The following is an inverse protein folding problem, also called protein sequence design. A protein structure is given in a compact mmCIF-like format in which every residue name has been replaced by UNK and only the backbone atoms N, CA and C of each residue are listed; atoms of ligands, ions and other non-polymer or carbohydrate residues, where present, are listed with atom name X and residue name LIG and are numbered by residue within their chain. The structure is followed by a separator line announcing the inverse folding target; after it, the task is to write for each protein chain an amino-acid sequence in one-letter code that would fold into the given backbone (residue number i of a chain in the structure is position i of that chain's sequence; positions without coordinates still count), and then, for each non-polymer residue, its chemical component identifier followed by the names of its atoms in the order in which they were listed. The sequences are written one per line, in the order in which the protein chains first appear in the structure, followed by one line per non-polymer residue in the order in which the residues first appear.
data_IF_225076545924
#
_entry.id   IF_225076545924
#
_cell.length_a   1.000
_cell.length_b   1.000
_cell.length_c   1.000
_cell.angle_alpha   90.00
_cell.angle_beta   90.00
_cell.angle_gamma   90.00
#
_symmetry.space_group_name_H-M   'P 1'
#
loop_
_entity.id
_entity.type
_entity.pdbx_description
1 polymer ?
#
# COMPACT_ATOMS: atom_id res chain seq x y z
N UNK A 1 42.89 9.04 23.53
CA UNK A 1 41.71 9.67 23.69
C UNK A 1 41.35 9.28 22.38
N UNK A 2 42.02 8.87 21.22
CA UNK A 2 41.09 7.89 19.80
C UNK A 2 40.07 6.84 19.79
N UNK A 3 40.62 5.84 20.88
CA UNK A 3 40.15 4.61 20.86
C UNK A 3 39.01 4.43 22.32
N UNK A 4 38.37 5.80 22.54
CA UNK A 4 37.04 5.59 22.90
C UNK A 4 36.21 6.26 22.55
N UNK A 5 36.69 7.43 21.17
CA UNK A 5 35.73 8.00 20.19
C UNK A 5 35.30 6.65 19.31
N UNK A 6 36.29 6.08 18.79
CA UNK A 6 36.47 4.87 18.20
C UNK A 6 35.01 3.74 18.89
N UNK A 7 35.61 3.48 19.83
CA UNK A 7 34.38 2.41 20.99
C UNK A 7 33.22 2.78 21.04
N UNK A 8 33.03 4.21 21.26
CA UNK A 8 31.25 4.84 21.22
C UNK A 8 31.34 4.83 19.94
N UNK A 9 31.74 5.79 18.82
CA UNK A 9 30.68 5.55 17.58
C UNK A 9 30.23 3.83 17.27
N UNK A 10 31.35 3.04 17.33
CA UNK A 10 31.16 1.77 16.94
C UNK A 10 30.03 0.83 18.00
N UNK A 11 29.79 1.46 18.88
CA UNK A 11 28.56 1.45 20.20
C UNK A 11 27.07 1.69 19.56
N UNK A 12 27.80 2.88 19.07
CA UNK A 12 26.22 3.63 19.01
C UNK A 12 26.02 3.07 17.38
N UNK A 13 26.49 2.93 16.39
CA UNK A 13 26.16 2.34 15.32
C UNK A 13 25.49 0.62 15.17
N UNK A 14 26.12 -0.07 16.04
CA UNK A 14 25.02 -1.23 16.32
C UNK A 14 23.81 -1.20 16.92
N UNK A 15 24.11 -0.07 18.24
CA UNK A 15 23.02 -0.50 18.62
C UNK A 15 21.83 0.68 17.96
N UNK A 16 22.23 1.46 16.85
CA UNK A 16 21.41 1.88 16.13
C UNK A 16 20.84 1.21 14.93
N UNK A 17 21.58 -0.19 14.66
CA UNK A 17 21.44 -1.19 13.36
C UNK A 17 20.37 -2.26 14.02
N UNK A 18 20.77 -2.67 15.80
CA UNK A 18 20.32 -3.40 16.44
C UNK A 18 18.58 -2.70 16.66
N UNK A 19 18.52 -1.30 16.93
CA UNK A 19 17.18 -0.82 16.98
C UNK A 19 16.31 -0.85 15.51
N UNK A 20 16.76 -0.62 14.79
CA UNK A 20 16.10 -0.27 13.13
C UNK A 20 15.86 -1.62 12.96
N UNK A 21 16.50 -2.77 13.19
CA UNK A 21 16.53 -3.82 12.11
C UNK A 21 15.51 -4.93 13.15
N UNK A 22 15.24 -4.60 14.70
CA UNK A 22 14.78 -5.58 15.55
C UNK A 22 13.39 -4.71 16.18
N UNK A 23 13.37 -3.46 16.17
CA UNK A 23 12.45 -2.50 16.99
C UNK A 23 10.99 -1.95 15.95
N UNK A 24 12.16 -1.04 15.63
CA UNK A 24 11.61 -0.06 14.64
C UNK A 24 10.88 -1.09 12.93
N UNK A 25 11.36 -1.63 12.45
CA UNK A 25 10.76 -2.58 11.59
C UNK A 25 10.13 -3.44 11.90
N UNK A 26 9.79 -3.29 13.69
CA UNK A 26 8.63 -4.94 14.04
C UNK A 26 7.47 -3.64 14.52
N UNK A 27 7.46 -2.25 14.69
CA UNK A 27 6.62 -1.08 14.87
C UNK A 27 5.25 -1.07 14.12
N UNK A 28 4.61 -2.09 14.30
CA UNK A 28 3.35 -2.06 12.85
C UNK A 28 2.16 -1.17 14.00
N UNK A 29 1.87 -0.01 13.27
CA UNK A 29 1.26 1.07 13.71
C UNK A 29 -0.31 1.16 13.26
N UNK A 30 -1.23 1.50 13.31
CA UNK A 30 -2.77 1.46 13.26
C UNK A 30 -2.91 3.00 13.02
N UNK A 31 -3.00 3.32 12.12
CA UNK A 31 -3.55 4.80 11.66
C UNK A 31 -4.98 5.25 11.23
N UNK A 32 -6.01 5.56 12.57
CA UNK A 32 -7.61 5.97 12.27
C UNK A 32 -7.23 7.39 11.67
N UNK A 33 -8.38 7.57 10.92
CA UNK A 33 -8.73 9.48 10.13
C UNK A 33 -9.88 8.72 9.82
N UNK A 34 -11.05 10.08 10.16
CA UNK A 34 -12.41 10.10 9.89
C UNK A 34 -12.16 11.55 9.03
N UNK A 35 -13.27 10.91 7.34
CA UNK A 35 -13.05 11.79 6.60
C UNK A 35 -14.57 12.14 6.29
N UNK A 36 -14.82 13.99 6.84
CA UNK A 36 -16.44 13.71 5.84
C UNK A 36 -16.75 13.93 4.32
N UNK A 37 -16.57 12.69 3.69
CA UNK A 37 -16.88 12.16 2.55
C UNK A 37 -18.10 11.90 1.96
N UNK A 38 -18.94 11.40 2.89
CA UNK A 38 -20.58 11.20 2.69
C UNK A 38 -21.30 12.40 3.27
N UNK A 39 -22.53 12.42 2.43
CA UNK A 39 -23.77 13.42 2.69
C UNK A 39 -24.07 13.09 4.12
N UNK A 40 -24.43 14.45 4.80
CA UNK A 40 -24.68 14.39 5.57
C UNK A 40 -26.33 13.69 6.27
N UNK A 41 -25.91 12.92 7.44
CA UNK A 41 -26.70 11.72 7.62
C UNK A 41 -26.93 10.43 7.73
N UNK A 42 -25.75 10.48 6.36
CA UNK A 42 -24.66 8.90 6.57
C UNK A 42 -24.71 8.32 7.74
N UNK A 43 -24.82 7.31 7.33
CA UNK A 43 -24.29 6.32 8.02
C UNK A 43 -22.60 5.82 8.04
N UNK A 44 -22.02 5.93 9.50
CA UNK A 44 -20.51 5.78 8.87
C UNK A 44 -20.22 4.93 8.33
N UNK A 45 -19.29 4.68 7.33
CA UNK A 45 -18.51 3.80 6.86
C UNK A 45 -17.07 3.21 7.15
N UNK A 46 -16.92 1.91 7.54
CA UNK A 46 -15.59 1.81 8.59
C UNK A 46 -14.50 1.10 7.49
N UNK A 47 -13.49 1.84 6.21
CA UNK A 47 -12.80 1.27 5.44
C UNK A 47 -11.48 1.05 6.23
N UNK A 48 -10.68 -0.30 6.25
CA UNK A 48 -9.50 -0.62 6.56
C UNK A 48 -8.58 -0.51 4.87
N UNK A 49 -7.76 0.01 4.98
CA UNK A 49 -6.63 0.49 4.42
C UNK A 49 -5.47 -0.32 4.23
N UNK A 50 -5.48 -1.26 3.24
CA UNK A 50 -4.31 -2.02 3.74
C UNK A 50 -3.12 -1.46 2.49
N UNK A 51 -1.85 -1.38 2.28
CA UNK A 51 -0.72 -1.43 1.57
C UNK A 51 0.95 -1.85 1.87
N UNK A 52 1.54 -1.82 0.78
CA UNK A 52 2.96 -1.86 1.25
C UNK A 52 3.28 -3.45 2.19
N UNK A 53 2.71 -4.32 2.56
CA UNK A 53 2.52 -5.60 3.06
C UNK A 53 4.34 -6.11 3.16
N UNK A 54 4.80 -6.12 1.84
CA UNK A 54 5.98 -6.51 1.61
C UNK A 54 5.90 -7.79 2.21
N UNK A 55 5.16 -9.05 2.47
CA UNK A 55 4.93 -9.73 3.10
C UNK A 55 6.47 -10.73 2.57
N UNK A 56 7.29 -11.89 3.51
CA UNK A 56 8.11 -12.44 3.44
C UNK A 56 7.20 -13.95 4.16
N UNK A 57 7.85 -15.05 3.80
CA UNK A 57 7.07 -15.97 4.48
C UNK A 57 7.74 -16.68 5.75
N UNK A 58 8.70 -15.85 6.55
CA UNK A 58 9.22 -16.53 7.97
C UNK A 58 8.00 -15.20 9.03
N UNK A 59 7.77 -13.95 8.73
CA UNK A 59 7.55 -12.99 8.99
C UNK A 59 6.44 -13.49 9.90
N UNK A 60 6.41 -13.98 10.84
CA UNK A 60 5.10 -14.67 11.77
C UNK A 60 4.46 -13.67 13.17
N UNK A 61 5.62 -12.63 13.21
CA UNK A 61 4.85 -11.74 13.95
C UNK A 61 4.10 -10.56 12.86
N UNK A 62 4.08 -10.08 11.64
CA UNK A 62 3.56 -9.31 10.32
C UNK A 62 2.35 -9.95 10.20
N UNK A 63 2.63 -10.79 9.91
CA UNK A 63 1.18 -11.81 10.14
C UNK A 63 0.25 -12.39 10.99
N UNK A 64 0.75 -12.38 12.12
CA UNK A 64 -0.19 -12.35 13.51
C UNK A 64 -1.19 -11.02 13.41
N UNK A 65 -0.11 -9.58 13.32
CA UNK A 65 -0.89 -8.14 13.35
C UNK A 65 -1.67 -8.15 12.36
N UNK A 66 -1.11 -8.43 10.91
CA UNK A 66 -2.04 -8.23 9.94
C UNK A 66 -3.76 -8.80 10.77
N UNK A 67 -3.40 -10.28 11.15
CA UNK A 67 -4.95 -11.32 10.95
C UNK A 67 -5.44 -10.21 12.59
N UNK A 68 -4.91 -9.94 13.35
CA UNK A 68 -5.35 -9.46 14.47
C UNK A 68 -6.19 -7.50 14.13
N UNK A 69 -6.41 -7.53 12.71
CA UNK A 69 -6.49 -5.85 11.85
C UNK A 69 -7.89 -6.67 12.19
N UNK A 70 -8.90 -8.03 11.65
CA UNK A 70 -10.15 -8.52 11.81
C UNK A 70 -11.02 -7.91 12.84
N UNK A 71 -10.69 -7.75 13.42
CA UNK A 71 -11.12 -7.02 14.82
C UNK A 71 -11.79 -5.69 14.99
N UNK A 72 -11.00 -5.26 14.37
CA UNK A 72 -11.55 -3.95 13.85
C UNK A 72 -12.61 -4.06 13.28
N UNK A 73 -13.53 -4.84 12.69
CA UNK A 73 -14.99 -5.05 11.69
C UNK A 73 -15.22 -4.13 10.64
N UNK A 74 -14.06 -3.82 9.75
CA UNK A 74 -14.01 -3.20 8.52
C UNK A 74 -15.30 -3.43 7.84
N UNK A 75 -15.61 -2.64 7.42
CA UNK A 75 -17.27 -2.72 6.16
C UNK A 75 -16.44 -3.37 5.24
N UNK A 76 -15.28 -2.50 4.98
CA UNK A 76 -14.33 -2.96 2.88
C UNK A 76 -13.20 -3.04 3.59
N UNK A 77 -12.36 -3.39 3.01
CA UNK A 77 -11.08 -3.79 2.49
C UNK A 77 -10.47 -2.87 1.67
N UNK A 78 -10.00 -2.24 1.65
CA UNK A 78 -8.99 -1.55 0.23
C UNK A 78 -7.05 -2.01 0.23
N UNK A 79 -7.20 -2.53 -0.57
CA UNK A 79 -5.68 -3.06 -0.77
C UNK A 79 -5.07 -2.20 -1.83
N UNK A 80 -3.97 -1.38 -1.81
CA UNK A 80 -3.25 -0.78 -3.02
C UNK A 80 -1.56 -1.34 -3.00
N UNK A 81 -1.82 -2.33 -3.32
CA UNK A 81 -0.54 -3.30 -3.52
C UNK A 81 0.80 -3.12 -2.60
N UNK A 82 1.72 -3.78 -3.42
CA UNK A 82 2.93 -4.22 -2.88
C UNK A 82 2.22 -5.09 -1.32
N UNK A 83 2.07 -6.63 -1.89
CA UNK A 83 2.00 -7.23 -1.29
C UNK A 83 2.96 -8.49 -0.68
N UNK A 84 3.75 -8.43 -1.59
CA UNK A 84 5.08 -9.43 -2.09
C UNK A 84 6.57 -8.96 -1.58
N UNK A 85 7.30 -9.73 -1.51
CA UNK A 85 8.61 -9.45 -0.85
C UNK A 85 9.56 -11.02 -1.45
N UNK A 86 9.02 -11.95 -1.93
CA UNK A 86 9.46 -13.48 -2.05
C UNK A 86 8.83 -14.24 -2.96
N UNK A 87 9.13 -15.39 -3.98
CA UNK A 87 8.36 -15.50 -4.74
C UNK A 87 7.28 -16.95 -4.03
N UNK A 88 7.40 -16.92 -2.46
CA UNK A 88 6.85 -17.85 -1.91
C UNK A 88 5.73 -16.89 -0.56
N UNK A 89 5.37 -16.07 -1.32
CA UNK A 89 4.69 -15.41 -0.30
C UNK A 89 3.36 -14.91 -0.38
N UNK A 90 2.70 -15.72 -1.40
CA UNK A 90 1.61 -15.66 -1.47
C UNK A 90 0.64 -16.15 -0.40
N UNK A 91 1.21 -17.38 -0.12
CA UNK A 91 0.16 -18.65 1.23
C UNK A 91 0.55 -17.20 2.28
N UNK A 92 1.53 -17.38 2.41
CA UNK A 92 1.23 -16.21 3.57
C UNK A 92 1.11 -14.56 4.06
N UNK A 93 0.68 -14.08 2.64
CA UNK A 93 -0.19 -12.90 2.58
C UNK A 93 -1.58 -13.28 2.80
N UNK A 94 -2.32 -14.61 1.80
CA UNK A 94 -3.75 -15.34 2.19
C UNK A 94 -3.69 -15.74 3.33
N UNK A 95 -2.59 -16.10 4.45
CA UNK A 95 -3.00 -16.79 6.02
C UNK A 95 -3.40 -15.67 6.72
N UNK A 96 -2.26 -14.73 6.19
CA UNK A 96 -2.38 -13.71 7.19
C UNK A 96 -3.96 -12.46 7.03
N UNK A 97 -4.05 -12.32 5.82
CA UNK A 97 -5.11 -11.51 5.61
C UNK A 97 -6.87 -12.49 5.91
N UNK A 98 -6.93 -14.13 5.80
CA UNK A 98 -7.54 -14.54 6.73
C UNK A 98 -8.77 -14.13 6.74
N UNK A 99 -9.71 -13.39 7.64
CA UNK A 99 -11.27 -12.99 7.79
C UNK A 99 -11.60 -11.91 7.30
N UNK A 100 -10.31 -10.96 6.81
CA UNK A 100 -10.25 -9.79 6.02
C UNK A 100 -10.76 -10.17 4.47
N UNK A 101 -10.30 -11.15 4.20
CA UNK A 101 -10.82 -12.22 2.70
C UNK A 101 -12.33 -11.76 2.81
N UNK A 102 -12.99 -12.29 3.31
CA UNK A 102 -14.37 -11.94 4.01
C UNK A 102 -15.46 -11.37 3.57
N UNK A 103 -14.65 -10.06 3.85
CA UNK A 103 -15.16 -8.57 3.95
C UNK A 103 -15.00 -8.01 2.52
N UNK A 104 -16.07 -7.64 1.65
CA UNK A 104 -15.91 -6.89 0.78
C UNK A 104 -14.44 -5.74 1.02
N UNK A 105 -14.33 -6.67 -0.60
CA UNK A 105 -12.66 -5.22 -0.93
C UNK A 105 -12.51 -5.18 -2.03
N UNK A 106 -11.30 -4.29 -2.41
CA UNK A 106 -10.89 -3.68 -3.85
C UNK A 106 -9.66 -3.77 -3.58
N UNK A 107 -9.14 -4.10 -4.84
CA UNK A 107 -7.50 -3.80 -5.09
C UNK A 107 -6.88 -3.34 -6.21
N UNK A 108 -5.82 -2.88 -5.73
CA UNK A 108 -5.00 -2.54 -7.40
C UNK A 108 -3.33 -3.33 -7.01
N UNK A 109 -2.52 -3.32 -8.00
CA UNK A 109 -1.53 -3.74 -7.81
C UNK A 109 0.19 -2.90 -7.51
N UNK A 110 1.08 -3.34 -7.09
CA UNK A 110 2.09 -2.21 -6.46
C UNK A 110 3.51 -2.76 -7.15
N UNK A 111 4.66 -2.03 -7.54
CA UNK A 111 5.72 -2.76 -8.20
C UNK A 111 6.10 -3.62 -7.64
N UNK A 112 6.45 -4.46 -6.22
CA UNK A 112 6.68 -5.42 -5.50
C UNK A 112 5.63 -6.50 -5.26
N UNK A 113 4.81 -6.01 -6.26
CA UNK A 113 3.44 -7.53 -6.66
C UNK A 113 4.17 -7.59 -7.81
N UNK A 114 4.86 -7.15 -8.37
CA UNK A 114 5.25 -7.94 -9.88
C UNK A 114 7.15 -8.31 -9.64
N UNK A 115 7.73 -7.36 -9.04
CA UNK A 115 8.83 -7.84 -8.84
C UNK A 115 9.84 -7.82 -7.27
N UNK A 116 10.47 -8.72 -7.60
CA UNK A 116 11.37 -9.06 -6.10
C UNK A 116 12.20 -7.72 -5.82
N UNK A 117 12.10 -7.67 -4.66
CA UNK A 117 13.50 -6.36 -3.83
C UNK A 117 14.91 -6.86 -4.71
N UNK A 118 15.25 -6.19 -5.27
CA UNK A 118 17.30 -6.32 -5.47
C UNK A 118 17.97 -5.26 -4.50
N UNK A 119 18.92 -5.66 -3.97
CA UNK A 119 20.07 -5.38 -4.01
C UNK A 119 20.63 -3.57 -4.41
N UNK A 120 20.40 -2.64 -4.24
CA UNK A 120 20.56 -1.65 -4.80
C UNK A 120 21.71 -1.30 -4.53
N UNK A 121 22.92 -0.85 -5.08
CA UNK A 121 24.39 -0.51 -5.10
C UNK A 121 23.77 1.20 -4.51
N UNK A 122 24.08 1.62 -3.26
CA UNK A 122 24.00 2.94 -2.96
C UNK A 122 24.71 4.03 -3.38
N UNK A 123 26.02 3.25 -4.37
CA UNK A 123 26.81 4.37 -4.97
C UNK A 123 25.97 4.99 -6.15
N UNK A 124 24.85 3.62 -6.81
CA UNK A 124 24.22 4.21 -8.25
C UNK A 124 23.30 5.61 -8.21
N UNK A 125 22.94 6.56 -6.51
CA UNK A 125 22.20 6.92 -6.64
C UNK A 125 23.42 8.71 -6.93
N UNK A 126 24.41 8.52 -6.80
CA UNK A 126 25.67 8.98 -7.42
C UNK A 126 25.91 9.32 -8.81
N UNK A 127 25.85 7.70 -9.49
CA UNK A 127 26.68 7.78 -10.85
C UNK A 127 25.11 7.60 -12.20
N UNK A 128 24.35 7.00 -11.38
CA UNK A 128 22.85 6.86 -12.52
C UNK A 128 21.72 6.86 -12.04
N UNK A 129 21.35 8.45 -11.35
CA UNK A 129 19.93 8.43 -10.73
C UNK A 129 18.40 7.65 -11.54
N UNK A 130 18.61 7.48 -12.94
CA UNK A 130 17.36 7.27 -13.69
C UNK A 130 17.38 5.32 -13.51
N UNK A 131 18.67 4.74 -13.00
CA UNK A 131 18.71 3.32 -13.74
C UNK A 131 17.91 2.29 -12.57
N UNK A 132 16.36 2.10 -13.17
CA UNK A 132 15.70 1.09 -12.25
C UNK A 132 15.97 -0.25 -12.92
N UNK A 133 16.61 -0.89 -11.59
CA UNK A 133 16.71 -2.44 -11.89
C UNK A 133 15.69 -3.02 -10.76
N UNK A 134 14.49 -3.85 -11.84
CA UNK A 134 13.62 -4.68 -11.12
C UNK A 134 14.36 -6.00 -11.00
N UNK A 135 14.14 -6.48 -9.65
CA UNK A 135 14.21 -7.92 -9.49
C UNK A 135 13.24 -9.25 -9.89
N UNK A 136 13.58 -10.26 -9.94
CA UNK A 136 12.69 -11.56 -10.35
C UNK A 136 11.50 -11.47 -10.18
N UNK A 137 10.75 -11.95 -11.29
CA UNK A 137 9.22 -11.98 -11.94
C UNK A 137 8.86 -12.25 -10.11
N UNK A 138 7.84 -11.67 -9.71
CA UNK A 138 6.76 -12.00 -8.25
C UNK A 138 5.51 -12.95 -8.98
N UNK A 139 5.20 -13.79 -8.52
CA UNK A 139 3.69 -14.89 -8.48
C UNK A 139 2.31 -13.72 -8.34
N UNK A 140 2.42 -12.57 -9.23
CA UNK A 140 1.46 -11.60 -9.03
C UNK A 140 -0.17 -12.34 -9.36
N UNK A 141 -0.07 -13.31 -9.98
CA UNK A 141 -1.26 -13.93 -11.02
C UNK A 141 -2.07 -14.66 -10.03
N UNK A 142 -1.50 -15.61 -9.30
CA UNK A 142 -1.45 -16.53 -7.79
C UNK A 142 -2.36 -15.71 -7.12
N UNK A 143 -1.64 -14.37 -6.62
CA UNK A 143 -2.24 -13.55 -5.35
C UNK A 143 -3.54 -12.71 -6.67
N UNK A 144 -3.93 -12.26 -7.51
CA UNK A 144 -4.54 -12.07 -8.41
C UNK A 144 -5.87 -12.90 -7.88
N UNK A 145 -5.78 -14.58 -8.65
CA UNK A 145 -6.22 -15.66 -8.15
C UNK A 145 -6.81 -15.29 -6.85
N UNK A 146 -5.94 -15.63 -6.04
CA UNK A 146 -6.64 -15.98 -4.63
C UNK A 146 -7.78 -14.24 -3.87
N UNK A 147 -7.91 -12.97 -4.32
CA UNK A 147 -8.08 -11.91 -3.99
C UNK A 147 -9.84 -12.18 -4.82
N UNK A 148 -9.21 -12.87 -6.00
CA UNK A 148 -10.73 -12.63 -6.74
C UNK A 148 -11.77 -14.12 -6.84
N UNK A 149 -11.06 -14.67 -6.06
CA UNK A 149 -11.84 -16.39 -5.63
C UNK A 149 -12.48 -15.92 -4.14
N UNK A 150 -11.98 -14.62 -3.55
CA UNK A 150 -12.51 -14.52 -2.37
C UNK A 150 -13.89 -13.39 -2.70
N UNK A 151 -14.07 -12.91 -3.82
CA UNK A 151 -15.13 -11.79 -4.14
C UNK A 151 -14.23 -10.67 -3.96
N UNK A 152 -13.31 -10.20 -3.72
CA UNK A 152 -12.49 -9.23 -3.93
C UNK A 152 -12.20 -8.62 -5.73
N UNK A 153 -12.33 -7.23 -5.82
CA UNK A 153 -12.71 -6.46 -6.58
C UNK A 153 -11.45 -6.02 -7.73
N UNK A 154 -10.61 -6.64 -8.27
CA UNK A 154 -9.45 -6.14 -9.06
C UNK A 154 -9.69 -4.82 -9.93
N UNK A 155 -9.35 -3.66 -9.61
CA UNK A 155 -9.79 -2.50 -9.96
C UNK A 155 -8.47 -2.06 -10.90
N UNK A 156 -7.22 -2.88 -11.38
CA UNK A 156 -6.15 -2.18 -12.46
C UNK A 156 -6.90 -2.34 -13.59
N UNK A 157 -7.34 -0.93 -14.17
CA UNK A 157 -7.85 -0.21 -15.01
C UNK A 157 -9.64 -0.87 -15.29
N UNK A 158 -9.76 -0.81 -14.12
CA UNK A 158 -11.21 -1.12 -14.15
C UNK A 158 -12.50 -0.05 -13.61
N UNK A 159 -13.45 0.09 -13.98
CA UNK A 159 -14.45 0.63 -13.18
C UNK A 159 -15.47 0.07 -12.64
N UNK A 160 -16.17 -0.31 -11.22
CA UNK A 160 -17.01 -0.89 -10.42
C UNK A 160 -18.08 -0.09 -9.48
N UNK A 161 -19.71 -0.94 -9.45
CA UNK A 161 -19.58 -0.57 -8.67
C UNK A 161 -20.14 -0.92 -7.24
N UNK A 162 -20.04 -1.48 -5.71
CA UNK A 162 -20.46 -2.42 -5.06
C UNK A 162 -20.93 -1.55 -4.07
N UNK A 163 -22.34 -2.44 -3.44
CA UNK A 163 -22.84 -1.60 -2.11
C UNK A 163 -22.21 -2.60 -0.79
N UNK A 164 -22.22 -1.96 -0.08
CA UNK A 164 -21.14 -1.81 1.03
C UNK A 164 -21.89 -0.84 2.46
N UNK A 165 -22.39 -1.74 3.72
CA UNK A 165 -22.98 -1.47 4.40
C UNK A 165 -24.34 0.05 3.96
N UNK A 166 -24.92 -0.75 2.98
CA UNK A 166 -26.30 -0.06 2.71
C UNK A 166 -25.91 0.64 1.71
N UNK A 167 -24.43 1.90 1.45
CA UNK A 167 -24.00 2.53 0.79
C UNK A 167 -23.52 2.23 -0.70
N UNK A 168 -23.76 2.60 -1.80
CA UNK A 168 -23.49 2.31 -3.42
C UNK A 168 -22.28 3.30 -3.43
N UNK A 169 -21.00 2.35 -3.53
CA UNK A 169 -19.59 3.16 -3.94
C UNK A 169 -19.13 2.67 -5.42
N UNK A 170 -19.00 4.22 -6.11
CA UNK A 170 -18.65 3.57 -7.32
C UNK A 170 -17.09 3.98 -7.17
N UNK A 171 -16.32 3.16 -7.76
CA UNK A 171 -14.79 2.54 -7.42
C UNK A 171 -14.16 3.07 -8.67
N UNK A 172 -12.81 2.93 -8.81
CA UNK A 172 -12.06 3.07 -10.06
C UNK A 172 -10.86 2.93 -9.50
N UNK A 173 -9.85 1.94 -10.58
CA UNK A 173 -8.44 2.12 -10.02
C UNK A 173 -7.33 2.31 -11.35
N UNK A 174 -6.38 2.45 -11.12
CA UNK A 174 -4.92 2.40 -11.94
C UNK A 174 -3.88 1.42 -11.26
N UNK A 175 -3.64 0.82 -12.33
CA UNK A 175 -2.39 0.01 -11.88
C UNK A 175 -1.06 1.19 -11.61
N UNK A 176 0.39 0.31 -11.09
CA UNK A 176 1.23 1.24 -10.57
C UNK A 176 1.46 2.85 -11.57
N UNK A 177 1.70 3.93 -10.79
CA UNK A 177 2.28 4.94 -11.74
C UNK A 177 3.76 4.51 -11.76
N UNK A 178 4.67 4.34 -10.67
CA UNK A 178 5.82 4.39 -10.56
C UNK A 178 6.48 3.45 -12.24
N UNK A 179 5.63 2.05 -11.98
CA UNK A 179 5.87 1.53 -13.40
C UNK A 179 5.62 1.83 -14.67
N UNK A 180 4.90 3.25 -14.99
CA UNK A 180 4.27 3.92 -15.64
C UNK A 180 3.24 2.98 -16.38
N UNK A 181 2.46 2.11 -15.59
CA UNK A 181 1.38 0.90 -15.89
C UNK A 181 -0.14 2.21 -15.69
N UNK A 182 -0.36 2.77 -15.04
CA UNK A 182 -1.70 3.46 -14.59
C UNK A 182 -2.81 3.61 -15.38
N UNK A 183 -2.39 4.02 -16.91
CA UNK A 183 -3.28 3.84 -18.02
C UNK A 183 -4.61 4.39 -18.06
N UNK A 184 -4.31 6.04 -16.91
CA UNK A 184 -5.82 6.25 -16.47
C UNK A 184 -6.68 6.51 -17.57
N UNK A 185 -6.43 6.68 -18.88
CA UNK A 185 -7.05 6.91 -20.26
C UNK A 185 -8.35 5.26 -20.55
N UNK A 186 -8.21 4.77 -19.90
CA UNK A 186 -8.87 3.01 -19.64
C UNK A 186 -10.27 3.33 -18.60
N UNK A 187 -10.18 4.05 -17.57
CA UNK A 187 -11.19 4.62 -16.35
C UNK A 187 -11.84 6.08 -16.22
N UNK A 188 -10.98 6.91 -17.43
CA UNK A 188 -11.49 8.23 -17.56
C UNK A 188 -12.52 8.38 -17.71
N UNK A 189 -13.48 9.59 -17.12
CA UNK A 189 -14.95 9.74 -16.93
C UNK A 189 -15.27 10.25 -15.62
N UNK A 190 -16.14 11.14 -15.28
CA UNK A 190 -16.84 10.91 -14.37
C UNK A 190 -17.42 9.12 -13.44
N UNK A 191 -17.49 9.55 -12.41
CA UNK A 191 -17.79 8.72 -11.41
C UNK A 191 -19.66 8.17 -11.67
N UNK A 192 -20.32 7.45 -11.51
CA UNK A 192 -21.77 7.13 -11.17
C UNK A 192 -22.51 8.46 -10.35
N UNK A 193 -23.23 9.31 -10.43
CA UNK A 193 -23.93 10.26 -9.85
C UNK A 193 -24.54 10.17 -8.74
N UNK A 194 -25.33 8.34 -9.11
CA UNK A 194 -26.02 7.81 -8.24
C UNK A 194 -25.33 7.24 -7.05
N UNK A 195 -23.63 7.11 -7.08
CA UNK A 195 -23.19 7.26 -5.91
C UNK A 195 -22.83 8.04 -4.67
N UNK A 196 -23.19 7.42 -3.50
CA UNK A 196 -22.53 7.74 -2.55
C UNK A 196 -21.45 8.01 -1.53
N UNK A 197 -20.53 7.22 -2.56
CA UNK A 197 -19.41 7.71 -2.43
C UNK A 197 -18.40 6.94 -4.08
N UNK A 198 -17.49 7.81 -4.01
CA UNK A 198 -16.54 7.94 -5.71
C UNK A 198 -15.23 8.03 -5.23
N UNK A 199 -14.80 6.54 -4.96
CA UNK A 199 -13.38 6.07 -4.41
C UNK A 199 -12.49 5.86 -5.51
N UNK A 200 -11.28 6.51 -5.92
CA UNK A 200 -10.28 5.78 -6.31
C UNK A 200 -8.98 5.44 -6.12
N UNK A 201 -7.96 4.72 -6.52
CA UNK A 201 -7.36 3.38 -6.27
C UNK A 201 -6.28 3.72 -7.19
N UNK A 202 -4.91 3.88 -6.49
CA UNK A 202 -3.75 3.84 -7.23
C UNK A 202 -2.70 3.13 -6.17
N UNK A 203 -1.87 2.55 -6.90
CA UNK A 203 -0.21 2.04 -6.02
C UNK A 203 0.18 3.15 -4.79
N UNK A 204 0.73 4.57 -6.15
CA UNK A 204 1.49 5.94 -6.12
C UNK A 204 0.62 6.98 -5.93
N UNK A 205 0.49 7.65 -5.15
CA UNK A 205 -0.16 9.48 -5.15
C UNK A 205 0.71 10.17 -6.32
N UNK A 206 1.00 9.82 -7.38
CA UNK A 206 1.28 10.67 -8.54
C UNK A 206 0.36 11.77 -8.73
N UNK A 207 1.04 13.02 -8.32
CA UNK A 207 -0.10 14.15 -9.25
C UNK A 207 -0.90 13.74 -10.64
N UNK A 208 -0.08 13.42 -11.63
CA UNK A 208 -0.91 12.65 -12.73
C UNK A 208 -1.91 12.08 -12.67
N UNK A 209 -1.81 11.31 -11.78
CA UNK A 209 -3.41 10.19 -11.88
C UNK A 209 -3.97 11.06 -10.41
N UNK A 210 -3.73 11.83 -9.76
CA UNK A 210 -4.86 12.07 -8.50
C UNK A 210 -5.08 13.35 -9.47
N UNK A 211 -4.50 14.56 -9.86
CA UNK A 211 -5.21 15.51 -10.38
C UNK A 211 -6.36 15.06 -11.71
N UNK A 212 -5.99 13.64 -12.02
CA UNK A 212 -7.51 13.24 -13.43
C UNK A 212 -8.59 12.46 -12.31
N UNK A 213 -8.19 12.02 -11.25
CA UNK A 213 -9.30 11.59 -10.62
C UNK A 213 -10.19 12.76 -9.92
N UNK A 214 -9.46 13.70 -9.41
CA UNK A 214 -9.96 14.79 -8.98
C UNK A 214 -11.04 15.60 -10.19
N UNK A 215 -10.20 15.70 -11.53
CA UNK A 215 -10.88 15.95 -12.68
C UNK A 215 -12.31 15.57 -12.92
N UNK A 216 -12.05 13.94 -12.85
CA UNK A 216 -13.35 13.02 -12.72
C UNK A 216 -14.04 13.75 -11.97
N UNK A 217 -14.06 14.12 -10.77
CA UNK A 217 -15.09 14.69 -9.65
C UNK A 217 -15.02 13.21 -8.64
N UNK A 218 -13.86 12.14 -8.24
CA UNK A 218 -13.51 11.67 -7.41
C UNK A 218 -13.89 12.05 -6.10
N UNK A 219 -14.05 11.98 -4.67
CA UNK A 219 -14.40 12.22 -3.94
C UNK A 219 -12.89 11.75 -2.79
N UNK A 220 -12.54 10.98 -2.82
CA UNK A 220 -11.77 10.15 -1.90
C UNK A 220 -10.51 9.31 -3.26
N UNK A 221 -9.56 9.64 -2.71
CA UNK A 221 -8.19 8.69 -3.67
C UNK A 221 -7.31 8.19 -2.49
N UNK A 222 -7.58 6.62 -2.64
CA UNK A 222 -6.68 6.11 -1.44
C UNK A 222 -4.88 5.69 -2.37
N UNK A 223 -3.67 5.33 -1.97
CA UNK A 223 -2.91 5.06 -2.23
C UNK A 223 -1.58 5.12 -1.61
N UNK A 224 -0.97 3.94 -1.97
CA UNK A 224 0.44 3.26 -1.08
C UNK A 224 1.75 4.08 -1.52
N UNK A 225 3.06 3.13 -1.43
CA UNK A 225 3.85 3.32 -2.13
C UNK A 225 4.81 4.42 -1.15
N UNK A 226 4.38 4.95 -0.29
CA UNK A 226 5.25 5.97 0.62
C UNK A 226 5.67 5.46 1.93
N UNK A 227 5.15 4.33 2.48
CA UNK A 227 5.06 3.91 3.38
C UNK A 227 5.39 4.48 4.56
N UNK A 228 4.52 5.93 4.30
CA UNK A 228 4.52 6.80 5.55
C UNK A 228 6.02 7.66 5.67
N UNK A 229 7.26 8.02 4.90
CA UNK A 229 8.00 8.30 4.55
C UNK A 229 9.01 7.09 4.45
N UNK A 230 9.97 7.77 3.63
CA UNK A 230 10.68 6.25 3.44
C UNK A 230 12.45 6.21 4.17
N UNK A 231 12.32 7.54 4.49
CA UNK A 231 13.39 7.74 5.77
C UNK A 231 12.68 8.81 6.95
N UNK A 232 11.91 8.07 8.01
CA UNK A 232 11.78 9.02 9.04
C UNK A 232 12.73 9.15 10.28
N UNK A 233 13.17 10.12 10.41
CA UNK A 233 13.70 10.93 11.38
C UNK A 233 12.61 10.84 12.92
N UNK A 234 13.29 10.19 13.97
CA UNK A 234 12.29 10.01 15.26
C UNK A 234 11.85 11.80 15.69
N UNK A 235 10.75 12.05 15.71
CA UNK A 235 10.59 13.49 15.92
C UNK A 235 10.12 14.46 15.21
N UNK A 236 10.73 14.09 14.01
CA UNK A 236 11.03 15.04 12.96
C UNK A 236 10.15 14.40 11.92
N UNK A 237 9.83 13.33 11.47
CA UNK A 237 8.37 12.97 10.04
C UNK A 237 9.57 12.52 8.99
N UNK A 238 9.22 12.01 7.64
CA UNK A 238 9.88 12.31 6.68
C UNK A 238 10.52 12.84 5.76
N UNK A 239 11.87 12.54 5.81
CA UNK A 239 12.50 13.92 5.01
C UNK A 239 13.19 13.27 3.34
N UNK A 240 12.94 12.08 3.34
CA UNK A 240 12.97 11.52 1.62
C UNK A 240 11.34 11.11 2.12
N UNK A 241 10.26 11.22 0.54
CA UNK A 241 9.31 10.71 -0.01
C UNK A 241 9.31 10.76 -1.51
N UNK A 242 9.62 9.40 -2.05
CA UNK A 242 9.90 9.27 -3.23
C UNK A 242 8.53 8.83 -4.01
N UNK A 243 8.40 10.14 -3.85
CA UNK A 243 6.70 10.56 -4.23
C UNK A 243 6.60 12.53 -4.77
N UNK A 244 6.40 12.26 -5.77
CA UNK A 244 6.22 14.02 -6.12
C UNK A 244 5.56 14.96 -6.11
N UNK A 245 5.00 14.50 -4.44
CA UNK A 245 4.13 15.54 -3.58
C UNK A 245 4.99 16.33 -2.48
#
# INVERSE_FOLDING_TARGET
MLKNTAAVTVGSVVAGIGYASLIERNAFALREVTMPVLAPGSSPLKVLHLSDIHMRPKQRRKQAWLRELARLEPDLVVNTGDNLAHPKSVPAVVQAMGDLLSVPGVFVFGSNDYFGPRMKNPANYLTNPGHRVHGEPLPWQDLRAAFTERGWLDLTHTRRELEVAGLRIAVAGVDDPHLSRDRYDTIAGPASPAANLTLGLSHSPEPRVLDRFAADGYQLVMAGHTHGGQLCLPFYGAIITNCDL
#
